data_IF_109084430194
#
_entry.id   IF_109084430194
#
_cell.length_a   1.000
_cell.length_b   1.000
_cell.length_c   1.000
_cell.angle_alpha   90.00
_cell.angle_beta   90.00
_cell.angle_gamma   90.00
#
_symmetry.space_group_name_H-M   'P 1'
#
loop_
_entity.id
_entity.type
_entity.pdbx_description
1 polymer ?
#
# COMPACT_ATOMS: atom_id res chain seq x y z
N UNK A 1 3.87 -12.71 2.73
CA UNK A 1 4.01 -11.54 2.10
C UNK A 1 2.55 -10.62 2.56
N UNK A 2 2.17 -9.93 3.33
CA UNK A 2 1.45 -8.68 3.19
C UNK A 2 1.20 -8.19 2.33
N UNK A 3 0.23 -7.46 2.46
CA UNK A 3 -0.12 -6.16 1.26
C UNK A 3 -0.83 -5.41 1.73
N UNK A 4 -0.31 -3.86 1.64
CA UNK A 4 -1.28 -2.39 2.79
C UNK A 4 -1.29 -1.28 1.32
N UNK A 5 -2.63 -0.66 1.78
CA UNK A 5 -3.02 0.46 1.37
C UNK A 5 -2.71 1.30 2.03
N UNK A 6 -2.58 2.36 2.25
CA UNK A 6 -2.67 3.88 2.59
C UNK A 6 -3.69 4.68 2.27
N UNK A 7 -5.02 4.17 3.95
CA UNK A 7 -5.84 4.82 3.51
C UNK A 7 -5.95 6.61 4.39
N UNK A 8 -4.48 7.02 4.70
CA UNK A 8 -4.36 8.35 5.17
C UNK A 8 -3.49 9.31 3.65
N UNK A 9 -4.69 10.30 3.25
CA UNK A 9 -4.96 11.05 1.85
C UNK A 9 -3.54 11.81 2.06
N UNK A 10 -3.02 12.42 3.01
CA UNK A 10 -1.75 13.37 3.14
C UNK A 10 -0.65 12.60 2.76
N UNK A 11 -0.65 11.42 3.25
CA UNK A 11 0.85 10.78 3.08
C UNK A 11 1.07 9.76 1.92
N UNK A 12 -0.60 9.55 1.66
CA UNK A 12 -0.90 8.46 -0.22
C UNK A 12 0.07 9.96 -1.32
N UNK A 13 0.11 10.93 -0.96
CA UNK A 13 0.56 11.59 -2.31
C UNK A 13 1.60 12.22 -2.11
N UNK A 14 2.80 11.71 -0.96
CA UNK A 14 4.14 12.01 -1.15
C UNK A 14 4.69 10.70 -1.12
N UNK A 15 4.08 9.57 -0.42
CA UNK A 15 5.11 8.59 -0.69
C UNK A 15 4.58 6.87 -1.08
N UNK A 16 3.57 7.52 -1.66
CA UNK A 16 2.51 6.58 -2.60
C UNK A 16 1.36 5.40 -2.33
N UNK A 17 0.50 4.95 -2.74
CA UNK A 17 -0.43 4.22 -2.01
C UNK A 17 -0.42 2.55 -1.85
N UNK A 18 0.76 2.09 -2.08
CA UNK A 18 0.48 0.98 -2.18
C UNK A 18 1.64 0.14 -1.04
N UNK A 19 1.99 -0.57 -0.58
CA UNK A 19 3.30 -1.27 0.04
C UNK A 19 3.02 -2.46 0.64
N UNK A 20 4.17 -3.23 0.66
CA UNK A 20 4.54 -5.10 1.06
C UNK A 20 5.49 -4.67 2.44
N UNK A 21 4.56 -5.93 2.91
CA UNK A 21 5.68 -5.86 4.02
C UNK A 21 5.85 -7.51 4.17
N UNK A 22 7.36 -7.83 4.07
CA UNK A 22 8.00 -8.80 4.41
C UNK A 22 8.85 -8.86 6.15
N UNK A 23 8.32 -10.11 6.84
CA UNK A 23 8.41 -10.11 8.58
C UNK A 23 10.05 -10.54 8.48
N UNK A 24 10.22 -11.01 7.01
CA UNK A 24 11.87 -11.38 7.22
C UNK A 24 12.30 -9.91 7.20
N UNK A 25 11.96 -9.18 6.63
CA UNK A 25 12.98 -7.72 6.48
C UNK A 25 12.40 -6.85 6.75
N UNK A 26 11.42 -6.80 7.28
CA UNK A 26 10.40 -5.64 7.93
C UNK A 26 10.18 -5.24 9.17
N UNK A 27 10.14 -4.92 10.12
CA UNK A 27 9.84 -4.75 11.51
C UNK A 27 8.47 -4.49 11.89
N UNK A 28 7.69 -5.23 12.20
CA UNK A 28 6.43 -4.65 12.84
C UNK A 28 6.59 -4.42 14.70
N UNK A 29 5.79 -3.78 15.19
CA UNK A 29 5.82 -3.10 16.70
C UNK A 29 4.59 -2.83 16.46
N UNK A 30 3.65 -2.80 17.76
CA UNK A 30 2.42 -2.62 18.29
C UNK A 30 1.86 -1.11 17.83
N UNK A 31 2.22 -0.42 17.18
CA UNK A 31 2.00 1.11 17.01
C UNK A 31 1.90 1.55 15.57
N UNK A 32 3.54 0.74 15.21
CA UNK A 32 4.06 0.94 13.59
C UNK A 32 4.25 -0.73 12.63
N UNK A 33 4.42 -0.12 11.52
CA UNK A 33 4.53 -0.88 10.90
C UNK A 33 5.83 -0.45 9.09
N UNK A 34 7.07 -1.17 9.52
CA UNK A 34 8.06 -0.80 8.27
C UNK A 34 7.23 -1.51 7.25
N UNK A 35 6.92 -1.05 6.00
CA UNK A 35 6.41 -1.28 4.82
C UNK A 35 7.59 -1.15 3.71
N UNK A 36 7.43 -1.19 2.29
CA UNK A 36 8.23 -1.33 1.14
C UNK A 36 7.15 -0.67 -0.16
N UNK A 37 7.40 0.07 -0.45
CA UNK A 37 6.90 0.96 -2.01
C UNK A 37 7.64 -0.36 -2.61
N UNK A 38 7.03 -1.12 -4.05
CA UNK A 38 7.40 -1.12 -5.04
C UNK A 38 7.14 -1.21 -6.30
N UNK A 39 6.17 -0.28 -6.07
CA UNK A 39 5.27 0.06 -6.90
C UNK A 39 5.64 2.15 -7.46
N UNK A 40 5.87 2.52 -6.64
CA UNK A 40 6.34 3.53 -7.47
C UNK A 40 8.28 4.00 -7.82
N UNK A 41 8.40 4.25 -8.94
CA UNK A 41 9.92 4.47 -9.84
C UNK A 41 10.74 4.65 -9.13
N UNK A 42 10.69 5.83 -8.12
CA UNK A 42 11.36 6.77 -7.42
C UNK A 42 11.54 6.08 -6.26
N UNK A 43 10.94 5.66 -5.92
CA UNK A 43 11.10 4.80 -3.80
C UNK A 43 10.86 3.37 -4.26
N UNK A 44 11.24 2.51 -5.31
CA UNK A 44 11.11 1.65 -5.39
C UNK A 44 12.06 0.86 -4.43
N UNK A 45 11.62 -0.27 -4.00
CA UNK A 45 12.47 -0.97 -2.32
C UNK A 45 13.45 -0.14 -1.62
N UNK A 46 12.73 1.28 -1.26
CA UNK A 46 12.45 2.01 -0.33
C UNK A 46 11.69 1.65 1.01
N UNK A 47 12.21 1.15 2.11
CA UNK A 47 11.37 1.10 3.60
C UNK A 47 10.88 2.34 3.81
N UNK A 48 9.78 2.14 4.20
CA UNK A 48 8.64 3.04 4.75
C UNK A 48 8.12 2.55 6.40
N UNK A 49 7.93 3.60 7.53
CA UNK A 49 7.41 3.54 8.39
C UNK A 49 6.60 4.36 9.01
N UNK A 50 5.12 3.53 9.12
CA UNK A 50 3.86 4.08 9.17
C UNK A 50 3.39 3.59 10.37
N UNK A 51 2.37 4.17 11.05
CA UNK A 51 1.34 4.08 12.33
C UNK A 51 0.64 3.07 11.29
N UNK A 52 0.14 1.90 12.19
CA UNK A 52 -0.38 0.86 11.50
C UNK A 52 -2.09 1.31 11.20
N UNK A 53 -2.47 2.20 12.09
CA UNK A 53 -3.88 3.52 11.22
C UNK A 53 -3.87 3.74 10.02
N UNK A 54 -2.89 3.94 9.22
CA UNK A 54 -2.76 4.61 8.16
C UNK A 54 -2.94 3.63 7.29
N UNK A 55 -2.94 2.30 7.33
CA UNK A 55 -2.67 1.00 6.45
C UNK A 55 -3.45 0.02 6.93
N UNK A 56 -4.47 0.02 5.87
CA UNK A 56 -5.26 -1.37 5.55
C UNK A 56 -4.49 -2.37 4.72
N UNK A 57 -4.62 -3.91 5.68
CA UNK A 57 -4.37 -5.16 4.59
C UNK A 57 -5.49 -5.51 3.52
N UNK A 58 -4.77 -6.00 2.65
CA UNK A 58 -5.18 -6.09 1.23
C UNK A 58 -4.43 -7.47 0.76
N UNK A 59 -5.71 -8.05 -0.19
CA UNK A 59 -5.51 -9.45 -0.95
C UNK A 59 -4.23 -8.92 -1.74
N UNK A 60 -3.53 -9.90 -1.71
CA UNK A 60 -2.58 -9.76 -2.80
C UNK A 60 -2.75 -9.85 -4.15
N UNK A 61 -4.48 -10.14 -4.67
CA UNK A 61 -5.37 -10.12 -6.03
C UNK A 61 -5.58 -8.55 -5.91
N UNK A 62 -6.03 -7.92 -4.74
CA UNK A 62 -6.03 -6.09 -4.88
C UNK A 62 -4.75 -5.24 -4.71
N UNK A 63 -3.64 -6.10 -4.79
CA UNK A 63 -2.31 -5.25 -5.20
C UNK A 63 -2.22 -5.59 -6.15
N UNK A 64 -2.06 -6.61 -7.32
CA UNK A 64 -1.83 -7.06 -8.23
C UNK A 64 -2.34 -6.34 -9.34
N UNK A 65 -3.89 -5.72 -8.86
CA UNK A 65 -4.69 -5.57 -9.83
C UNK A 65 -4.25 -3.89 -9.61
N UNK A 66 -4.19 -3.47 -8.63
CA UNK A 66 -3.32 -1.82 -8.65
C UNK A 66 -2.29 -1.78 -8.92
N UNK A 67 -1.61 -2.55 -8.90
CA UNK A 67 -0.21 -2.54 -9.99
C UNK A 67 -0.25 -2.51 -10.97
N UNK A 68 -1.11 -3.30 -11.78
CA UNK A 68 -1.32 -3.71 -13.44
C UNK A 68 -1.43 -2.63 -13.60
N UNK A 69 -2.96 -1.64 -12.88
CA UNK A 69 -3.69 -0.53 -13.14
C UNK A 69 -2.72 0.40 -13.45
N UNK A 70 -1.99 0.78 -12.40
CA UNK A 70 -0.72 1.85 -12.41
C UNK A 70 0.08 1.69 -13.73
N UNK A 71 0.64 0.25 -13.77
CA UNK A 71 1.79 0.38 -14.78
C UNK A 71 0.85 0.66 -16.54
N UNK A 72 -0.20 0.92 -16.57
CA UNK A 72 -1.19 0.82 -17.89
C UNK A 72 -1.63 2.11 -17.54
N UNK A 73 -1.28 3.12 -16.94
CA UNK A 73 -1.73 4.48 -16.44
C UNK A 73 -2.94 5.03 -16.55
N UNK A 74 -4.16 4.14 -15.81
CA UNK A 74 -5.35 4.19 -15.89
C UNK A 74 -5.97 5.18 -14.71
N UNK A 75 -7.14 5.07 -14.37
CA UNK A 75 -8.01 6.52 -13.27
C UNK A 75 -7.12 5.38 -11.73
N UNK A 76 -6.83 5.80 -11.44
CA UNK A 76 -6.67 5.00 -9.50
C UNK A 76 -7.35 5.38 -8.75
N UNK A 77 -7.94 6.52 -9.06
CA UNK A 77 -8.82 6.94 -7.65
C UNK A 77 -10.08 5.99 -7.74
N UNK A 78 -10.88 5.65 -8.74
CA UNK A 78 -11.74 5.07 -8.98
C UNK A 78 -11.47 3.46 -8.68
N UNK A 79 -10.10 3.22 -8.79
CA UNK A 79 -9.97 1.44 -8.49
C UNK A 79 -9.51 1.58 -6.66
N UNK A 80 -8.93 2.88 -5.92
CA UNK A 80 -8.94 2.55 -5.10
C UNK A 80 -10.15 2.56 -4.24
N UNK A 81 -10.94 3.54 -4.71
CA UNK A 81 -12.32 3.12 -3.67
C UNK A 81 -13.21 1.69 -4.33
N UNK A 82 -12.96 1.21 -5.13
CA UNK A 82 -13.19 -0.15 -5.09
C UNK A 82 -12.46 -1.06 -4.33
N UNK A 83 -11.63 -0.82 -3.84
CA UNK A 83 -10.84 -1.84 -3.35
C UNK A 83 -11.37 -1.23 -1.98
N UNK A 84 -11.21 -0.14 -1.43
CA UNK A 84 -11.46 0.20 -0.03
C UNK A 84 -12.69 -0.49 0.51
N UNK A 85 -13.69 0.08 -0.30
CA UNK A 85 -14.92 -0.42 -0.14
C UNK A 85 -15.52 -2.24 0.02
N UNK A 86 -14.49 -2.94 -0.65
CA UNK A 86 -14.63 -4.28 0.13
C UNK A 86 -14.10 -4.73 1.60
N UNK A 87 -13.41 -3.51 2.01
CA UNK A 87 -13.17 -3.39 3.37
C UNK A 87 -13.46 -3.08 4.62
N UNK A 88 -14.89 -2.21 3.58
CA UNK A 88 -15.74 -1.57 5.26
C UNK A 88 -16.67 -2.23 5.80
N UNK A 89 -16.86 -3.68 5.56
CA UNK A 89 -17.83 -5.28 6.32
C UNK A 89 -17.15 -5.71 7.57
#
# INVERSE_FOLDING_TARGET
MKYFINVNKSVEEEYGKMFVYDPGQNRENDDELEVVNNLDEQDQGKPYIFPKSFLLEVSAEDYERYAEAKRENKNMESLTEQILERYRN
#
